data_IF_164151983607
#
_entry.id   IF_164151983607
#
_cell.length_a   1.000
_cell.length_b   1.000
_cell.length_c   1.000
_cell.angle_alpha   90.00
_cell.angle_beta   90.00
_cell.angle_gamma   90.00
#
_symmetry.space_group_name_H-M   'P 1'
#
loop_
_entity.id
_entity.type
_entity.pdbx_description
1 polymer ?
#
# COMPACT_ATOMS: atom_id res chain seq x y z
N UNK A 1 -15.60 -25.86 -9.30
CA UNK A 1 -15.90 -24.58 -10.05
C UNK A 1 -16.63 -23.64 -8.65
N UNK A 2 -17.69 -23.88 -8.30
CA UNK A 2 -18.44 -23.05 -7.36
C UNK A 2 -16.97 -22.59 -6.39
N UNK A 3 -16.73 -23.25 -5.35
CA UNK A 3 -15.96 -22.89 -4.30
C UNK A 3 -14.60 -21.84 -5.14
N UNK A 4 -13.98 -22.29 -6.52
CA UNK A 4 -13.06 -20.88 -7.07
C UNK A 4 -13.54 -20.06 -7.42
N UNK A 5 -14.58 -19.76 -7.82
CA UNK A 5 -15.78 -18.51 -8.41
C UNK A 5 -16.02 -17.58 -7.04
N UNK A 6 -16.04 -17.98 -5.70
CA UNK A 6 -16.50 -17.90 -4.56
C UNK A 6 -15.31 -17.40 -4.09
N UNK A 7 -13.86 -17.94 -3.96
CA UNK A 7 -12.60 -17.20 -3.74
C UNK A 7 -12.36 -16.35 -4.47
N UNK A 8 -12.73 -16.31 -5.48
CA UNK A 8 -12.29 -14.85 -6.71
C UNK A 8 -12.94 -13.96 -6.66
N UNK A 9 -13.79 -13.97 -5.74
CA UNK A 9 -14.89 -12.68 -5.67
C UNK A 9 -14.64 -12.49 -4.65
N UNK A 10 -14.03 -13.40 -3.10
CA UNK A 10 -13.81 -13.13 -1.72
C UNK A 10 -12.42 -12.47 -1.79
N UNK A 11 -11.90 -12.92 -3.21
CA UNK A 11 -10.40 -11.77 -2.89
C UNK A 11 -10.38 -10.35 -3.38
N UNK A 12 -11.35 -10.82 -4.83
CA UNK A 12 -11.87 -9.19 -5.52
C UNK A 12 -12.43 -7.72 -3.93
N UNK A 13 -13.51 -8.16 -3.55
CA UNK A 13 -13.99 -7.91 -2.38
C UNK A 13 -12.87 -7.38 -1.50
N UNK A 14 -11.64 -8.28 -0.73
CA UNK A 14 -10.85 -7.83 -0.11
C UNK A 14 -9.91 -7.03 -0.76
N UNK A 15 -9.67 -6.77 -2.11
CA UNK A 15 -8.82 -5.63 -2.50
C UNK A 15 -9.79 -4.33 -2.56
N UNK A 16 -10.93 -4.69 -2.56
CA UNK A 16 -12.06 -3.14 -2.54
C UNK A 16 -11.58 -2.48 -1.37
N UNK A 17 -11.62 -3.93 -0.43
CA UNK A 17 -11.98 -2.92 1.07
C UNK A 17 -10.56 -2.70 1.63
N UNK A 18 -9.47 -3.06 0.90
CA UNK A 18 -8.19 -2.98 1.03
C UNK A 18 -7.79 -1.31 1.23
N UNK A 19 -8.27 -1.30 -0.76
CA UNK A 19 -8.24 -0.12 -1.48
C UNK A 19 -9.00 0.99 -0.27
N UNK A 20 -10.07 1.01 -0.35
CA UNK A 20 -11.11 1.49 0.15
C UNK A 20 -10.67 2.68 1.63
N UNK A 21 -9.87 1.14 2.64
CA UNK A 21 -9.54 1.36 4.13
C UNK A 21 -8.42 2.62 3.61
N UNK A 22 -7.53 2.14 2.99
CA UNK A 22 -6.00 2.48 3.01
C UNK A 22 -6.10 4.06 2.11
N UNK A 23 -6.74 4.94 0.89
CA UNK A 23 -7.51 5.79 0.41
C UNK A 23 -8.03 6.66 1.59
N UNK A 24 -8.78 6.01 2.03
CA UNK A 24 -9.54 6.54 3.22
C UNK A 24 -8.91 7.58 4.06
N UNK A 25 -7.73 6.54 4.70
CA UNK A 25 -6.56 7.10 5.95
C UNK A 25 -5.28 7.77 5.35
N UNK A 26 -5.39 7.94 4.07
CA UNK A 26 -4.48 8.68 3.40
C UNK A 26 -5.05 10.14 3.09
N UNK A 27 -6.37 10.09 2.52
CA UNK A 27 -7.38 11.09 2.96
C UNK A 27 -7.44 11.85 3.76
N UNK A 28 -7.72 11.43 4.62
CA UNK A 28 -7.76 11.83 6.60
C UNK A 28 -7.02 12.20 6.92
N UNK A 29 -5.57 11.47 6.64
CA UNK A 29 -4.27 12.22 6.97
C UNK A 29 -4.03 13.51 6.47
N UNK A 30 -4.13 13.78 4.75
CA UNK A 30 -3.42 14.64 4.04
C UNK A 30 -4.44 15.88 4.58
N UNK A 31 -6.09 15.78 5.11
CA UNK A 31 -6.44 16.51 5.48
C UNK A 31 -6.47 17.27 6.71
N UNK A 32 -6.03 16.45 7.66
CA UNK A 32 -5.59 17.07 9.19
C UNK A 32 -4.23 17.55 8.68
N UNK A 33 -3.05 17.21 7.99
CA UNK A 33 -1.57 17.49 8.04
C UNK A 33 -1.44 19.04 6.89
N UNK A 34 -2.69 18.99 5.77
CA UNK A 34 -2.14 20.09 4.95
C UNK A 34 -2.46 21.06 5.48
N UNK A 35 -1.00 22.10 5.59
CA UNK A 35 -1.32 23.42 6.34
C UNK A 35 -1.42 23.70 7.48
N UNK A 36 -0.77 22.74 8.07
CA UNK A 36 -0.87 22.73 9.70
C UNK A 36 0.26 22.35 10.21
N UNK A 37 1.00 23.27 11.41
CA UNK A 37 2.42 22.98 11.94
C UNK A 37 2.73 21.76 12.11
N UNK A 38 3.88 20.84 11.80
CA UNK A 38 3.87 19.54 11.91
C UNK A 38 4.60 19.27 13.33
N UNK A 39 4.40 20.35 14.06
CA UNK A 39 4.40 20.07 15.83
C UNK A 39 2.91 20.52 16.18
N UNK A 40 1.60 20.37 15.62
CA UNK A 40 0.67 20.46 16.01
C UNK A 40 0.20 19.36 16.41
N UNK A 41 -0.88 19.44 17.48
CA UNK A 41 -2.01 18.00 17.99
C UNK A 41 -2.63 17.56 16.85
N UNK A 42 -2.76 18.12 15.89
CA UNK A 42 -3.60 18.21 14.47
C UNK A 42 -3.16 17.25 13.38
N UNK A 43 -1.93 17.63 13.53
CA UNK A 43 -0.53 16.47 13.03
C UNK A 43 -0.11 15.18 13.57
N UNK A 44 -0.01 14.97 14.93
CA UNK A 44 -0.29 14.38 15.38
C UNK A 44 -1.12 12.99 15.14
N UNK A 45 -2.45 13.47 15.61
CA UNK A 45 -3.74 12.54 15.15
C UNK A 45 -3.86 12.16 14.19
N UNK A 46 -3.27 13.09 12.71
CA UNK A 46 -3.27 12.97 11.69
C UNK A 46 -2.64 11.29 11.41
N UNK A 47 -1.21 11.74 12.14
CA UNK A 47 -0.01 10.59 12.01
C UNK A 47 -0.45 9.43 12.80
N UNK A 48 -0.81 9.97 13.70
CA UNK A 48 -1.71 8.59 14.40
C UNK A 48 -2.99 7.73 13.48
N UNK A 49 -3.84 8.73 12.95
CA UNK A 49 -4.90 8.13 12.18
C UNK A 49 -4.12 7.03 10.87
N UNK A 50 -3.40 7.73 10.44
CA UNK A 50 -2.54 6.97 9.61
C UNK A 50 -2.20 6.00 9.42
N UNK A 51 -1.32 5.78 10.63
CA UNK A 51 -0.53 4.69 11.24
C UNK A 51 -1.48 3.46 11.64
N UNK A 52 -2.80 3.47 12.22
CA UNK A 52 -3.75 3.02 12.25
C UNK A 52 -4.52 2.87 10.93
N UNK A 53 -5.09 3.33 10.03
CA UNK A 53 -5.24 2.73 9.34
C UNK A 53 -4.36 1.61 8.31
N UNK A 54 -3.25 2.34 8.21
CA UNK A 54 -1.84 1.41 7.08
C UNK A 54 -2.01 0.10 7.84
N UNK A 55 -2.10 0.39 9.35
CA UNK A 55 -2.11 -1.18 10.33
C UNK A 55 -4.10 -1.94 9.90
N UNK A 56 -4.54 -1.49 9.69
CA UNK A 56 -5.88 -1.96 9.33
C UNK A 56 -5.79 -2.65 7.85
N UNK A 57 -5.25 -1.46 7.13
CA UNK A 57 -5.04 -2.29 5.39
C UNK A 57 -3.88 -3.78 5.71
N UNK A 58 -2.77 -3.43 6.51
CA UNK A 58 -2.31 -4.73 6.34
C UNK A 58 -2.45 -5.71 6.87
N UNK A 59 -3.57 -5.57 8.12
CA UNK A 59 -3.99 -6.90 8.45
C UNK A 59 -4.84 -7.68 7.67
N UNK A 60 -6.04 -6.51 6.70
CA UNK A 60 -6.98 -6.99 5.59
C UNK A 60 -6.22 -8.02 4.62
N UNK A 61 -4.74 -7.24 4.12
CA UNK A 61 -4.30 -7.82 3.38
C UNK A 61 -3.44 -9.01 3.82
N UNK A 62 -2.99 -9.41 4.86
CA UNK A 62 -2.80 -10.92 5.42
C UNK A 62 -3.86 -11.76 5.62
N UNK A 63 -5.19 -11.18 5.85
CA UNK A 63 -6.57 -11.80 5.36
C UNK A 63 -7.29 -12.53 4.36
N UNK A 64 -6.57 -11.17 3.41
CA UNK A 64 -7.06 -11.53 1.73
C UNK A 64 -6.42 -12.49 1.23
N UNK A 65 -4.65 -12.78 1.82
CA UNK A 65 -3.85 -13.55 1.27
C UNK A 65 -3.65 -14.81 1.90
N UNK A 66 -3.60 -14.94 2.79
CA UNK A 66 -3.74 -16.52 3.77
C UNK A 66 -4.91 -16.89 4.77
N UNK A 67 -5.85 -15.50 4.34
CA UNK A 67 -6.69 -16.62 5.28
C UNK A 67 -7.30 -15.92 6.42
N UNK A 68 -8.27 -16.78 7.35
CA UNK A 68 -8.65 -16.47 8.85
C UNK A 68 -7.66 -17.65 9.49
N UNK A 69 -7.15 -18.69 9.24
CA UNK A 69 -6.62 -19.77 9.60
C UNK A 69 -5.25 -19.86 10.09
N UNK A 70 -4.80 -18.67 9.57
CA UNK A 70 -3.08 -18.32 9.73
C UNK A 70 -2.95 -17.52 11.30
N UNK A 71 -2.14 -17.65 11.77
CA UNK A 71 -1.68 -17.00 12.95
C UNK A 71 -1.38 -15.61 12.48
N UNK A 72 -1.82 -14.20 12.91
CA UNK A 72 -1.17 -12.97 12.28
C UNK A 72 -0.27 -12.40 12.89
N UNK A 73 0.99 -12.20 12.06
CA UNK A 73 2.24 -11.65 13.07
C UNK A 73 1.74 -10.30 13.48
N UNK A 74 1.39 -9.74 14.45
CA UNK A 74 1.26 -8.84 14.99
C UNK A 74 2.21 -7.47 14.93
N UNK A 75 3.34 -8.25 15.71
CA UNK A 75 4.82 -7.23 15.41
C UNK A 75 5.10 -6.70 14.16
N UNK A 76 5.21 -7.64 13.39
CA UNK A 76 5.68 -7.43 11.78
C UNK A 76 4.70 -6.61 11.45
N UNK A 77 3.44 -6.92 11.42
CA UNK A 77 2.41 -6.07 10.47
C UNK A 77 2.45 -4.65 11.33
N UNK A 78 2.39 -4.19 12.66
CA UNK A 78 2.73 -3.16 13.10
C UNK A 78 4.13 -2.31 12.86
N UNK A 79 5.37 -3.12 12.55
CA UNK A 79 6.50 -2.18 11.95
C UNK A 79 6.61 -1.82 10.62
N UNK A 80 5.50 -3.05 9.82
CA UNK A 80 5.30 -2.63 8.66
C UNK A 80 4.82 -1.04 8.40
N UNK A 81 3.26 -1.47 9.28
CA UNK A 81 2.86 0.18 9.09
C UNK A 81 3.28 1.23 10.02
N UNK A 82 3.96 1.17 10.91
CA UNK A 82 4.90 2.39 11.12
C UNK A 82 5.72 2.71 9.99
N UNK A 83 6.63 1.69 9.66
CA UNK A 83 7.49 1.92 8.22
C UNK A 83 6.72 2.87 7.11
N UNK A 84 5.64 2.46 7.07
CA UNK A 84 4.98 3.02 5.80
C UNK A 84 4.34 4.68 6.30
N UNK A 85 3.88 4.79 7.30
CA UNK A 85 3.53 5.72 7.63
C UNK A 85 4.66 6.80 7.77
N UNK A 86 5.85 6.54 8.07
CA UNK A 86 7.56 7.30 8.16
C UNK A 86 7.66 7.86 6.89
N UNK A 87 7.48 6.79 5.69
CA UNK A 87 7.46 6.86 4.33
C UNK A 87 6.84 8.29 3.72
N UNK A 88 5.44 7.88 3.96
CA UNK A 88 4.45 8.75 3.92
C UNK A 88 4.73 10.30 4.42
N UNK A 89 5.03 10.69 5.88
CA UNK A 89 5.50 11.61 6.31
C UNK A 89 6.62 12.39 5.76
N UNK A 90 7.37 10.98 5.64
CA UNK A 90 8.78 11.79 4.96
C UNK A 90 8.23 12.40 3.72
N UNK A 91 8.21 11.77 2.68
CA UNK A 91 7.16 12.12 1.56
C UNK A 91 6.60 13.41 1.50
N UNK A 92 5.75 13.69 2.40
CA UNK A 92 5.06 14.51 2.36
C UNK A 92 6.22 15.76 2.87
N UNK A 93 6.84 15.55 3.35
CA UNK A 93 7.72 16.65 3.94
C UNK A 93 8.91 17.55 2.94
N UNK A 94 9.35 15.97 1.96
CA UNK A 94 10.08 16.07 1.30
C UNK A 94 9.59 16.82 -0.36
N UNK A 95 7.87 16.95 0.06
CA UNK A 95 7.50 17.64 -1.32
C UNK A 95 7.09 18.90 -0.61
N UNK A 96 7.25 19.30 0.39
CA UNK A 96 6.64 20.74 1.23
C UNK A 96 8.40 21.37 1.18
N UNK A 97 9.55 21.01 0.57
CA UNK A 97 10.65 21.22 0.95
C UNK A 97 11.22 21.54 -0.63
N UNK A 98 10.51 21.20 -1.25
CA UNK A 98 10.90 20.78 -2.90
C UNK A 98 10.41 22.13 -3.75
N UNK A 99 11.09 22.61 -3.94
CA UNK A 99 10.82 23.61 -5.25
C UNK A 99 10.43 23.08 -6.85
N UNK A 100 9.37 23.33 -7.15
CA UNK A 100 8.77 22.95 -8.95
C UNK A 100 8.86 21.58 -8.85
N UNK A 101 8.46 21.21 -10.45
CA UNK A 101 8.27 19.53 -10.73
C UNK A 101 9.62 18.67 -10.98
N UNK A 102 10.36 19.47 -10.71
CA UNK A 102 11.97 18.53 -10.81
C UNK A 102 11.94 17.91 -9.35
N UNK A 103 11.36 19.30 -7.88
CA UNK A 103 11.37 18.72 -7.00
C UNK A 103 10.74 17.56 -6.41
N UNK A 104 9.20 18.07 -7.13
CA UNK A 104 8.13 16.98 -6.61
C UNK A 104 8.41 15.47 -7.45
N UNK A 105 8.90 15.86 -8.48
CA UNK A 105 9.64 14.08 -9.31
C UNK A 105 10.78 13.23 -8.05
N UNK A 106 11.50 14.14 -7.76
CA UNK A 106 12.21 13.77 -6.99
C UNK A 106 12.28 13.38 -5.58
N UNK A 107 11.14 14.13 -4.86
CA UNK A 107 10.42 13.47 -4.11
C UNK A 107 9.41 12.20 -4.38
N UNK A 108 8.89 11.75 -5.21
CA UNK A 108 8.26 10.85 -5.81
C UNK A 108 8.91 10.03 -6.19
N UNK A 109 10.23 9.80 -6.61
CA UNK A 109 11.13 8.89 -6.58
C UNK A 109 11.72 8.49 -5.70
N UNK A 110 11.94 9.50 -4.63
CA UNK A 110 12.45 8.93 -3.15
C UNK A 110 11.31 7.69 -2.41
N UNK A 111 10.17 8.60 -2.60
CA UNK A 111 8.82 7.51 -2.27
C UNK A 111 8.70 6.55 -2.80
N UNK A 112 8.76 6.18 -4.25
CA UNK A 112 9.21 4.93 -4.76
C UNK A 112 10.16 3.62 -4.45
N UNK A 113 11.04 4.47 -4.05
CA UNK A 113 12.51 3.40 -3.78
C UNK A 113 11.94 2.95 -2.15
N UNK A 114 11.48 4.27 -1.21
CA UNK A 114 11.45 3.24 -0.17
C UNK A 114 9.61 2.33 -0.02
N UNK A 115 9.10 2.67 -0.71
CA UNK A 115 7.76 1.79 -0.88
C UNK A 115 8.36 0.42 -1.22
N UNK A 116 9.56 0.48 -2.52
CA UNK A 116 9.90 -0.92 -3.03
C UNK A 116 10.53 -1.71 -1.63
N UNK A 117 10.98 -1.47 -1.12
CA UNK A 117 12.05 -1.77 0.13
C UNK A 117 11.01 -2.01 0.63
N UNK A 118 10.06 -1.48 1.16
CA UNK A 118 8.90 -1.85 2.06
C UNK A 118 8.41 -2.99 2.15
N UNK A 119 8.11 -2.89 0.07
CA UNK A 119 7.16 -4.20 -0.12
C UNK A 119 7.83 -5.28 -0.28
N UNK A 120 9.76 -5.02 -0.65
CA UNK A 120 10.23 -6.25 -0.43
C UNK A 120 10.33 -6.77 1.08
N UNK A 121 10.25 -6.04 1.86
CA UNK A 121 10.55 -6.74 3.28
C UNK A 121 9.67 -7.69 3.66
N UNK A 122 8.40 -6.53 3.46
CA UNK A 122 7.06 -7.38 3.28
C UNK A 122 6.77 -8.34 2.74
N UNK A 123 7.14 -8.75 1.57
CA UNK A 123 7.03 -10.33 0.82
C UNK A 123 8.08 -11.00 0.92
N UNK A 124 9.47 -10.74 1.84
CA UNK A 124 10.05 -11.53 2.71
C UNK A 124 9.54 -12.17 4.07
N UNK A 125 9.22 -11.37 4.96
CA UNK A 125 8.67 -11.76 6.26
C UNK A 125 7.37 -12.81 5.80
N UNK A 126 6.43 -12.60 4.81
CA UNK A 126 5.37 -13.14 4.38
C UNK A 126 5.68 -14.23 3.96
N UNK A 127 7.06 -14.83 3.56
CA UNK A 127 7.60 -16.12 3.36
C UNK A 127 8.16 -16.33 4.22
N UNK A 128 8.42 -16.12 5.24
CA UNK A 128 9.80 -16.67 6.20
C UNK A 128 10.44 -16.73 5.97
N UNK A 129 11.16 -16.05 5.53
CA UNK A 129 12.30 -15.59 5.36
C UNK A 129 12.91 -14.46 5.89
N UNK A 130 14.12 -13.92 6.17
CA UNK A 130 14.59 -12.81 6.83
C UNK A 130 14.48 -11.99 6.28
N UNK A 131 13.96 -10.60 6.58
CA UNK A 131 13.09 -9.57 6.33
C UNK A 131 13.71 -8.49 5.42
N UNK A 132 15.57 -8.62 5.58
CA UNK A 132 16.24 -8.00 5.08
C UNK A 132 17.38 -8.67 3.69
N UNK A 133 16.62 -10.05 3.35
CA UNK A 133 17.36 -11.25 2.71
C UNK A 133 17.45 -10.29 0.99
N UNK A 134 16.13 -10.08 0.62
CA UNK A 134 15.95 -9.16 -0.41
C UNK A 134 15.43 -8.07 -0.55
N UNK A 135 16.15 -7.07 -1.24
CA UNK A 135 15.61 -5.91 -0.55
C UNK A 135 14.98 -4.96 -1.97
N UNK A 136 15.47 -5.94 -2.91
CA UNK A 136 15.74 -4.91 -4.68
C UNK A 136 14.86 -6.81 -5.29
N UNK A 137 13.78 -6.13 -5.98
CA UNK A 137 12.79 -7.28 -6.62
C UNK A 137 11.96 -6.75 -7.55
N UNK A 138 12.11 -7.14 -8.58
CA UNK A 138 11.34 -6.53 -9.96
C UNK A 138 10.17 -6.22 -9.55
N UNK A 139 8.90 -7.44 -9.34
CA UNK A 139 7.83 -6.78 -8.66
C UNK A 139 6.97 -5.92 -7.49
N UNK A 140 7.88 -5.87 -6.54
CA UNK A 140 7.89 -4.82 -5.63
C UNK A 140 8.15 -3.48 -6.30
N UNK A 141 9.42 -3.12 -6.72
CA UNK A 141 9.85 -2.10 -7.42
C UNK A 141 8.71 -1.63 -8.18
N UNK A 142 8.01 -2.41 -8.92
CA UNK A 142 6.46 -2.24 -9.76
C UNK A 142 5.93 -1.63 -8.88
N UNK A 143 5.56 -1.97 -8.23
CA UNK A 143 4.50 -1.77 -6.47
C UNK A 143 4.72 -0.40 -5.88
N UNK A 144 6.16 -0.16 -5.42
CA UNK A 144 6.32 1.35 -5.39
C UNK A 144 6.13 2.37 -6.07
N UNK A 145 6.50 1.94 -7.55
CA UNK A 145 6.89 2.61 -8.15
C UNK A 145 5.40 3.64 -8.59
N UNK A 146 3.86 2.42 -8.97
CA UNK A 146 2.77 2.86 -9.36
C UNK A 146 2.52 3.29 -8.01
N UNK A 147 2.46 2.90 -6.72
CA UNK A 147 1.95 3.85 -5.91
C UNK A 147 2.47 5.25 -5.27
N UNK A 148 3.73 5.40 -5.78
CA UNK A 148 4.57 6.65 -5.85
C UNK A 148 3.99 7.61 -7.17
N UNK A 149 3.90 7.05 -7.95
CA UNK A 149 3.02 7.81 -9.13
C UNK A 149 1.57 8.39 -8.95
N UNK A 150 0.74 7.27 -7.94
CA UNK A 150 -0.49 7.32 -7.65
C UNK A 150 -0.47 8.50 -6.22
N UNK A 151 0.30 8.45 -5.92
CA UNK A 151 0.79 9.70 -4.73
C UNK A 151 0.99 11.07 -5.23
N UNK A 152 1.91 10.84 -6.38
CA UNK A 152 2.43 12.02 -6.84
C UNK A 152 0.97 12.96 -7.51
N UNK A 153 0.57 11.82 -8.35
CA UNK A 153 -0.81 12.80 -9.23
C UNK A 153 -1.67 13.01 -8.19
N UNK A 154 -2.30 12.04 -7.61
CA UNK A 154 -3.23 12.58 -6.32
C UNK A 154 -2.61 13.89 -5.62
N UNK A 155 -1.67 14.08 -4.92
CA UNK A 155 -1.03 15.46 -4.25
C UNK A 155 -1.32 16.91 -5.38
N UNK A 156 -0.63 16.49 -6.44
CA UNK A 156 -1.01 17.59 -7.67
C UNK A 156 -2.13 17.74 -8.19
N UNK A 157 -3.56 17.00 -7.95
CA UNK A 157 -4.61 17.17 -8.43
C UNK A 157 -5.17 18.05 -6.86
N UNK A 158 -5.20 17.70 -6.14
CA UNK A 158 -5.44 18.06 -4.47
C UNK A 158 -5.05 19.61 -4.44
N UNK A 159 -3.94 19.29 -4.45
CA UNK A 159 -2.88 20.77 -4.24
C UNK A 159 -3.24 21.57 -5.24
N UNK A 160 -4.53 21.44 -6.43
CA UNK A 160 -5.15 22.44 -7.13
C UNK A 160 -3.70 23.06 -8.42
N UNK A 161 -2.45 22.31 -8.64
CA UNK A 161 -2.08 22.47 -9.83
C UNK A 161 -1.93 22.13 -10.45
N UNK A 162 -3.19 21.20 -11.03
CA UNK A 162 -3.92 20.94 -12.05
C UNK A 162 -5.45 21.59 -11.89
N UNK A 163 -5.73 21.90 -12.77
CA UNK A 163 -7.23 22.69 -12.77
C UNK A 163 -8.54 21.30 -13.39
N UNK A 164 -9.38 21.07 -12.50
CA UNK A 164 -9.87 20.23 -13.12
C UNK A 164 -11.29 20.97 -13.88
N UNK A 165 -11.56 20.89 -14.80
CA UNK A 165 -13.26 21.65 -15.70
C UNK A 165 -14.13 21.11 -14.92
N UNK A 166 -15.08 21.71 -14.52
CA UNK A 166 -15.91 21.98 -14.02
C UNK A 166 -17.43 20.73 -14.32
N UNK A 167 -17.33 19.77 -15.65
CA UNK A 167 -18.14 19.19 -16.39
C UNK A 167 -17.49 17.82 -15.79
N UNK A 168 -16.07 17.93 -15.13
CA UNK A 168 -16.09 16.37 -14.79
C UNK A 168 -16.58 16.12 -14.05
N UNK A 169 -17.18 17.35 -13.02
CA UNK A 169 -18.09 16.75 -11.66
C UNK A 169 -19.11 17.71 -11.72
N UNK A 170 -20.10 16.78 -12.72
CA UNK A 170 -21.60 18.24 -12.58
C UNK A 170 -22.03 17.50 -11.09
N UNK A 171 -22.30 16.59 -10.14
CA UNK A 171 -22.42 16.51 -9.32
C UNK A 171 -22.03 17.28 -8.11
N UNK A 172 -22.10 18.04 -7.20
CA UNK A 172 -21.63 18.53 -5.79
C UNK A 172 -21.64 17.01 -4.86
N UNK A 173 -20.94 16.50 -4.75
CA UNK A 173 -20.59 15.63 -3.57
C UNK A 173 -20.35 16.51 -2.13
N UNK A 174 -21.33 16.81 -1.54
CA UNK A 174 -21.61 17.54 -0.07
C UNK A 174 -20.13 17.40 0.61
N UNK A 175 -19.45 18.71 0.73
CA UNK A 175 -18.36 18.68 1.58
C UNK A 175 -17.23 18.88 0.66
N UNK A 176 -17.14 18.13 -0.67
CA UNK A 176 -15.71 17.55 -0.62
C UNK A 176 -15.13 18.84 -2.02
N UNK A 177 -14.21 18.65 -2.25
CA UNK A 177 -14.05 19.76 -3.64
C UNK A 177 -13.53 18.80 -4.93
N UNK A 178 -13.94 18.94 -5.91
CA UNK A 178 -13.76 18.64 -7.24
C UNK A 178 -12.19 17.85 -7.18
N UNK A 179 -11.35 18.64 -6.90
CA UNK A 179 -9.93 18.65 -6.99
C UNK A 179 -9.66 16.97 -5.84
N UNK A 180 -9.93 16.92 -4.60
CA UNK A 180 -10.53 16.03 -3.52
C UNK A 180 -10.80 14.62 -4.21
N UNK A 181 -11.91 14.62 -4.81
CA UNK A 181 -12.88 13.67 -5.00
C UNK A 181 -11.31 13.01 -6.36
N UNK A 182 -11.44 13.75 -7.82
CA UNK A 182 -10.54 13.07 -8.41
C UNK A 182 -9.46 12.54 -8.33
N UNK A 183 -8.27 13.54 -7.20
CA UNK A 183 -7.15 13.26 -6.37
C UNK A 183 -7.24 12.10 -5.36
N UNK A 184 -8.51 11.96 -4.74
CA UNK A 184 -8.82 10.33 -4.16
C UNK A 184 -9.26 9.22 -5.42
N UNK A 185 -9.46 9.31 -6.38
CA UNK A 185 -9.87 8.73 -7.29
C UNK A 185 -8.77 8.12 -8.50
N UNK A 186 -7.89 8.95 -8.57
CA UNK A 186 -6.60 8.65 -9.13
C UNK A 186 -5.86 7.71 -8.09
N UNK A 187 -6.03 8.31 -6.80
CA UNK A 187 -5.14 7.27 -5.66
C UNK A 187 -5.68 5.74 -5.37
N UNK A 188 -6.91 5.92 -5.56
CA UNK A 188 -7.25 4.51 -5.26
C UNK A 188 -7.53 3.79 -6.64
N UNK A 189 -7.46 4.81 -7.70
CA UNK A 189 -6.71 3.41 -9.24
C UNK A 189 -5.57 2.73 -8.69
N UNK A 190 -4.91 3.99 -8.66
CA UNK A 190 -3.04 3.25 -8.33
C UNK A 190 -2.93 1.99 -7.09
N UNK A 191 -3.50 2.54 -5.88
CA UNK A 191 -3.64 1.66 -4.79
C UNK A 191 -4.42 -0.02 -5.13
N UNK A 192 -5.59 0.39 -5.84
CA UNK A 192 -6.37 -1.14 -6.24
C UNK A 192 -5.79 -1.73 -7.20
N UNK A 193 -4.83 -1.46 -8.00
CA UNK A 193 -4.16 -1.77 -9.08
C UNK A 193 -2.94 -2.53 -8.57
N UNK A 194 -1.94 -2.24 -7.57
CA UNK A 194 -1.34 -2.46 -6.67
C UNK A 194 -1.76 -3.79 -5.71
N UNK A 195 -2.76 -3.55 -4.96
CA UNK A 195 -3.55 -4.66 -4.43
C UNK A 195 -3.66 -5.47 -5.03
N UNK A 196 -4.13 -5.46 -6.59
CA UNK A 196 -5.00 -6.58 -6.91
C UNK A 196 -3.73 -7.31 -7.73
N UNK A 197 -2.09 -6.47 -8.03
CA UNK A 197 -1.26 -7.31 -8.38
C UNK A 197 -0.60 -7.70 -7.36
N UNK A 198 -0.45 -7.29 -5.99
CA UNK A 198 0.17 -7.82 -5.06
C UNK A 198 -0.79 -9.14 -4.40
N UNK A 199 -1.68 -9.08 -4.70
CA UNK A 199 -2.73 -10.48 -4.22
C UNK A 199 -2.15 -11.56 -5.27
N UNK A 200 -2.45 -11.43 -6.81
CA UNK A 200 -1.86 -12.02 -7.83
C UNK A 200 -0.44 -12.30 -7.56
N UNK A 201 0.51 -11.89 -7.47
CA UNK A 201 1.75 -12.35 -6.89
C UNK A 201 1.73 -12.96 -5.52
N UNK A 202 1.44 -12.84 -4.50
CA UNK A 202 1.42 -14.07 -3.69
C UNK A 202 0.65 -15.05 -3.74
N UNK A 203 -0.29 -15.32 -4.66
CA UNK A 203 -0.63 -16.72 -5.13
C UNK A 203 0.13 -17.40 -6.01
N UNK A 204 1.34 -16.61 -6.51
CA UNK A 204 2.22 -17.39 -7.61
C UNK A 204 2.75 -18.80 -6.64
N UNK A 205 2.88 -19.84 -7.25
CA UNK A 205 3.82 -20.98 -6.62
C UNK A 205 4.91 -20.39 -6.36
N UNK A 206 5.57 -20.53 -5.41
CA UNK A 206 7.27 -20.66 -4.88
C UNK A 206 7.76 -21.91 -5.38
N UNK A 207 8.65 -21.49 -6.30
CA UNK A 207 9.78 -22.63 -6.95
C UNK A 207 10.12 -23.41 -5.75
N UNK A 208 10.38 -23.31 -4.46
CA UNK A 208 11.03 -24.11 -3.54
C UNK A 208 9.78 -24.92 -3.13
N UNK A 209 8.93 -24.84 -3.31
CA UNK A 209 7.13 -25.66 -2.41
C UNK A 209 7.96 -27.02 -4.32
N UNK A 210 7.98 -26.48 -4.79
CA UNK A 210 8.20 -27.58 -5.73
C UNK A 210 9.43 -28.42 -5.76
N UNK A 211 10.21 -28.04 -4.78
CA UNK A 211 11.32 -28.89 -4.85
C UNK A 211 11.24 -29.72 -3.31
N UNK A 212 10.67 -29.02 -2.59
CA UNK A 212 10.70 -29.69 -1.07
C UNK A 212 9.28 -30.43 -1.15
N UNK A 213 8.92 -31.45 -2.75
CA UNK A 213 8.31 -32.08 -2.74
C UNK A 213 8.46 -34.13 -2.89
N UNK A 214 9.99 -33.88 -3.05
CA UNK A 214 10.67 -35.12 -3.91
C UNK A 214 11.98 -35.31 -3.03
N UNK A 215 12.09 -35.12 -2.03
CA UNK A 215 12.93 -36.32 -1.28
C UNK A 215 12.44 -37.22 0.07
N UNK A 216 11.33 -38.37 -1.11
CA UNK A 216 11.59 -39.57 0.55
C UNK A 216 12.57 -40.20 0.35
N UNK A 217 12.75 -39.52 2.10
CA UNK A 217 13.02 -40.43 2.88
C UNK A 217 12.77 -42.00 3.21
N UNK A 218 12.49 -42.82 2.67
CA UNK A 218 12.52 -44.51 2.44
C UNK A 218 13.83 -44.48 3.02
N UNK A 219 14.77 -44.50 4.22
CA UNK A 219 15.42 -45.42 5.20
C UNK A 219 14.41 -46.29 5.86
N UNK A 220 14.74 -47.48 5.12
CA UNK A 220 14.66 -48.71 5.51
C UNK A 220 15.16 -49.27 6.87
N UNK A 221 13.94 -49.33 7.85
CA UNK A 221 14.96 -49.99 9.63
C UNK A 221 15.01 -51.42 9.17
N UNK A 222 16.80 -51.26 9.15
CA UNK A 222 17.21 -52.63 9.67
C UNK A 222 16.42 -53.07 11.09
N UNK A 223 16.76 -54.15 11.11
CA UNK A 223 16.12 -55.29 12.01
C UNK A 223 17.64 -55.47 12.95
#
# INVERSE_FOLDING_TARGET
MIRETLRTIGRGVGVAVMTGVEVTALSVWLGLVGGVSPLSRAAAVGVAALAAGLLVAGLLAHLTANGTGQPIPALTLGALAVGETLLWVGWLAAVELSDGVAGLAGAGAALAVGLAIRHAIADNAHRGRDPLDSLVRRATAGFGALEAVGATAWLVVVSGVVSIPGWVLPVRIAGFSPSAIVGAALLACAVFVRHLLAVRHALRPTRAATEAGWHSSQTPIRK
#
